data_IF_325193945209
#
_entry.id   IF_325193945209
#
_cell.length_a   1.000
_cell.length_b   1.000
_cell.length_c   1.000
_cell.angle_alpha   90.00
_cell.angle_beta   90.00
_cell.angle_gamma   90.00
#
_symmetry.space_group_name_H-M   'P 1'
#
loop_
_entity.id
_entity.type
_entity.pdbx_description
1 polymer ?
#
# COMPACT_ATOMS: atom_id res chain seq x y z
N UNK A 1 4.56 -10.88 0.46
CA UNK A 1 5.47 -11.32 -0.47
C UNK A 1 6.39 -11.81 -0.21
N UNK A 2 7.67 -10.65 -0.01
CA UNK A 2 9.02 -10.77 -0.25
C UNK A 2 8.86 -11.28 1.65
N UNK A 3 8.55 -10.97 2.58
CA UNK A 3 8.51 -11.29 3.74
C UNK A 3 8.42 -12.14 3.80
N UNK A 4 7.09 -13.94 3.71
CA UNK A 4 7.09 -14.90 3.30
C UNK A 4 8.22 -15.63 2.49
N UNK A 5 9.03 -14.70 1.77
CA UNK A 5 9.92 -15.43 0.59
C UNK A 5 11.40 -15.56 2.01
N UNK A 6 11.28 -14.21 2.33
CA UNK A 6 12.32 -13.42 3.38
C UNK A 6 12.70 -14.51 4.66
N UNK A 7 11.69 -15.65 5.30
CA UNK A 7 11.25 -16.22 6.19
C UNK A 7 11.93 -17.42 5.40
N UNK A 8 11.76 -18.08 4.67
CA UNK A 8 12.25 -19.05 4.03
C UNK A 8 13.60 -19.35 3.32
N UNK A 9 13.95 -18.13 3.03
CA UNK A 9 15.28 -17.76 2.08
C UNK A 9 16.18 -17.37 3.07
N UNK A 10 16.14 -16.50 4.27
CA UNK A 10 16.61 -15.10 4.75
C UNK A 10 16.44 -14.15 4.62
N UNK A 11 16.69 -12.84 4.87
CA UNK A 11 16.30 -11.25 4.50
C UNK A 11 17.48 -11.07 3.57
N UNK A 12 18.82 -11.50 3.54
CA UNK A 12 19.78 -11.65 2.89
C UNK A 12 20.03 -12.25 1.84
N UNK A 13 19.38 -13.08 1.62
CA UNK A 13 18.97 -14.01 0.69
C UNK A 13 18.20 -13.45 -0.48
N UNK A 14 16.97 -12.86 -0.17
CA UNK A 14 16.23 -12.48 -1.31
C UNK A 14 16.70 -11.26 -1.80
N UNK A 15 17.79 -10.13 -1.58
CA UNK A 15 17.99 -9.16 -2.05
C UNK A 15 19.21 -9.95 -2.98
N UNK A 16 19.70 -10.99 -2.88
CA UNK A 16 20.77 -11.41 -3.71
C UNK A 16 20.56 -12.14 -5.03
N UNK A 17 19.01 -12.41 -5.19
CA UNK A 17 18.40 -13.16 -5.90
C UNK A 17 18.16 -11.99 -7.27
N UNK A 18 18.48 -12.63 -8.52
CA UNK A 18 18.75 -12.20 -9.78
C UNK A 18 17.47 -11.79 -9.50
N UNK A 19 16.95 -10.65 -10.58
CA UNK A 19 16.13 -9.74 -10.69
C UNK A 19 15.07 -10.16 -11.70
N UNK A 20 15.92 -11.03 -12.49
CA UNK A 20 14.44 -12.03 -13.74
C UNK A 20 14.07 -13.06 -12.69
N UNK A 21 14.58 -13.57 -11.57
CA UNK A 21 14.10 -14.35 -11.12
C UNK A 21 12.80 -13.74 -9.97
N UNK A 22 13.35 -13.04 -9.56
CA UNK A 22 12.13 -12.04 -8.89
C UNK A 22 10.97 -11.94 -9.91
N UNK A 23 11.28 -11.13 -10.87
CA UNK A 23 9.80 -10.98 -11.85
C UNK A 23 9.22 -11.67 -12.54
N UNK A 24 9.81 -13.26 -12.53
CA UNK A 24 9.42 -14.17 -12.72
C UNK A 24 8.55 -14.70 -11.36
N UNK A 25 9.16 -14.65 -10.17
CA UNK A 25 8.24 -15.16 -9.01
C UNK A 25 7.13 -14.17 -8.60
N UNK A 26 7.34 -13.12 -9.47
CA UNK A 26 6.07 -12.07 -9.37
C UNK A 26 4.94 -12.40 -10.21
N UNK A 27 5.62 -12.95 -11.56
CA UNK A 27 4.66 -13.61 -12.86
C UNK A 27 3.84 -15.22 -12.30
N UNK A 28 4.77 -16.08 -11.14
CA UNK A 28 4.31 -17.36 -10.67
C UNK A 28 3.22 -16.38 -9.35
N UNK A 29 3.56 -15.70 -8.77
CA UNK A 29 2.69 -15.46 -7.57
C UNK A 29 1.42 -14.67 -8.40
N UNK A 30 1.37 -14.12 -9.21
CA UNK A 30 0.32 -13.68 -9.73
C UNK A 30 -0.62 -14.42 -10.41
N UNK A 31 -0.44 -15.48 -11.00
CA UNK A 31 -0.94 -16.78 -11.84
C UNK A 31 -1.26 -17.63 -10.24
N UNK A 32 -0.72 -17.87 -9.65
CA UNK A 32 -0.86 -18.78 -8.40
C UNK A 32 -2.31 -18.10 -7.72
N UNK A 33 -2.19 -16.53 -7.67
CA UNK A 33 -3.43 -16.19 -7.40
C UNK A 33 -5.02 -16.35 -7.53
N UNK A 34 -4.68 -16.90 -8.67
CA UNK A 34 -6.16 -17.70 -9.33
C UNK A 34 -6.80 -18.95 -8.78
N UNK A 35 -5.42 -19.44 -8.23
CA UNK A 35 -5.90 -20.54 -7.16
C UNK A 35 -5.93 -20.53 -5.55
N UNK A 36 -5.73 -19.02 -5.02
CA UNK A 36 -5.83 -19.07 -3.46
C UNK A 36 -6.67 -19.60 -2.98
N UNK A 37 -6.73 -19.90 -1.98
CA UNK A 37 -7.55 -20.38 -0.81
C UNK A 37 -7.98 -19.01 -0.16
N UNK A 38 -9.33 -19.21 0.53
CA UNK A 38 -9.82 -17.90 1.47
C UNK A 38 -8.89 -17.72 2.81
N UNK A 39 -9.05 -16.61 3.37
CA UNK A 39 -9.09 -16.54 4.79
C UNK A 39 -9.86 -17.58 5.36
N UNK A 40 -9.04 -18.43 6.57
CA UNK A 40 -9.76 -19.36 6.95
C UNK A 40 -10.67 -18.84 8.06
N UNK A 41 -12.07 -19.44 7.67
CA UNK A 41 -13.24 -19.14 8.52
C UNK A 41 -13.17 -18.26 9.47
N UNK A 42 -13.53 -17.61 9.99
CA UNK A 42 -13.32 -16.91 11.61
C UNK A 42 -14.70 -17.54 12.63
N UNK A 43 -15.21 -18.63 11.97
CA UNK A 43 -16.21 -19.38 12.69
C UNK A 43 -15.61 -20.71 12.93
N UNK A 44 -13.93 -21.10 12.30
CA UNK A 44 -13.18 -22.38 12.26
C UNK A 44 -13.79 -23.55 11.89
N UNK A 45 -15.13 -23.62 11.63
CA UNK A 45 -15.78 -24.84 11.14
C UNK A 45 -15.86 -25.33 10.33
N UNK A 46 -15.36 -24.76 8.59
CA UNK A 46 -15.81 -25.43 7.37
C UNK A 46 -14.23 -25.20 6.46
N UNK A 47 -13.75 -26.57 5.46
CA UNK A 47 -12.65 -26.94 4.73
C UNK A 47 -13.06 -25.38 3.84
N UNK A 48 -11.63 -25.29 3.51
CA UNK A 48 -11.12 -24.04 2.86
C UNK A 48 -12.12 -23.99 1.45
N UNK A 49 -13.40 -23.05 1.60
CA UNK A 49 -13.92 -23.11 0.22
C UNK A 49 -13.66 -22.03 -0.78
N UNK A 50 -12.89 -22.56 -1.72
CA UNK A 50 -12.55 -21.55 -2.47
C UNK A 50 -13.65 -20.78 -3.26
N UNK A 51 -14.20 -18.86 -2.63
CA UNK A 51 -15.00 -18.65 -3.56
C UNK A 51 -13.48 -17.93 -4.39
N UNK A 52 -14.31 -18.02 -5.82
CA UNK A 52 -14.00 -17.44 -6.98
C UNK A 52 -13.01 -16.36 -6.89
N UNK A 53 -12.00 -15.91 -7.08
CA UNK A 53 -10.77 -14.90 -6.87
C UNK A 53 -11.41 -13.60 -6.60
N UNK A 54 -10.43 -12.70 -6.55
CA UNK A 54 -10.84 -11.22 -6.51
C UNK A 54 -11.06 -10.56 -8.07
N UNK A 55 -11.00 -11.54 -9.02
CA UNK A 55 -11.19 -11.53 -10.00
C UNK A 55 -11.75 -12.56 -10.97
N UNK A 56 -13.12 -11.89 -11.39
CA UNK A 56 -13.69 -12.21 -12.26
C UNK A 56 -12.72 -13.36 -13.35
N UNK A 57 -12.49 -14.54 -13.68
CA UNK A 57 -12.09 -15.93 -14.41
C UNK A 57 -12.32 -14.86 -15.70
N UNK A 58 -13.47 -14.32 -16.34
CA UNK A 58 -13.45 -13.69 -17.29
C UNK A 58 -12.63 -12.67 -18.19
N UNK A 59 -12.11 -11.49 -17.09
CA UNK A 59 -11.31 -10.94 -16.69
C UNK A 59 -9.90 -11.23 -16.78
N UNK A 60 -9.91 -12.39 -16.05
CA UNK A 60 -8.29 -12.88 -16.09
C UNK A 60 -8.22 -13.40 -17.51
N UNK A 61 -8.64 -14.03 -17.96
CA UNK A 61 -9.19 -14.14 -19.41
C UNK A 61 -9.09 -13.30 -20.33
N UNK A 62 -9.48 -12.49 -20.09
CA UNK A 62 -9.10 -11.31 -20.82
C UNK A 62 -8.22 -10.77 -20.95
N UNK A 63 -7.43 -10.34 -19.93
CA UNK A 63 -6.10 -9.88 -19.90
C UNK A 63 -5.13 -10.69 -20.61
N UNK A 64 -5.50 -11.95 -21.27
CA UNK A 64 -4.66 -12.56 -21.73
C UNK A 64 -2.88 -12.33 -21.18
N UNK A 65 -2.72 -12.82 -20.33
CA UNK A 65 -1.64 -12.87 -18.92
C UNK A 65 -0.77 -14.60 -19.67
N UNK A 66 0.35 -14.76 -20.11
CA UNK A 66 0.89 -15.70 -20.31
C UNK A 66 0.32 -17.03 -18.96
N UNK A 67 -0.29 -17.57 -19.15
CA UNK A 67 -0.97 -19.09 -18.80
C UNK A 67 -0.09 -19.99 -18.30
N UNK A 68 0.46 -20.22 -17.20
CA UNK A 68 1.49 -21.36 -16.79
C UNK A 68 0.66 -22.33 -18.19
N UNK A 69 2.25 -23.20 -18.59
CA UNK A 69 1.67 -24.71 -19.20
C UNK A 69 0.95 -25.86 -18.49
N UNK A 70 0.01 -26.22 -18.69
CA UNK A 70 -1.06 -26.76 -17.69
C UNK A 70 -2.66 -26.82 -17.96
N UNK A 71 -2.74 -25.18 -18.27
CA UNK A 71 -4.61 -25.12 -17.84
C UNK A 71 -5.20 -25.47 -19.14
N UNK A 72 -4.34 -26.30 -20.54
CA UNK A 72 -5.16 -26.60 -20.89
C UNK A 72 -6.37 -28.06 -20.74
N UNK A 73 -7.24 -28.42 -20.50
CA UNK A 73 -8.51 -29.65 -19.87
C UNK A 73 -7.86 -30.51 -21.54
N UNK A 74 -7.64 -30.61 -22.72
CA UNK A 74 -7.58 -31.17 -23.29
C UNK A 74 -5.98 -30.96 -24.15
N UNK A 75 -4.79 -31.53 -23.55
CA UNK A 75 -3.84 -32.02 -24.48
C UNK A 75 -2.37 -31.49 -24.09
N UNK A 76 -1.28 -31.26 -23.27
CA UNK A 76 0.06 -31.37 -23.40
C UNK A 76 0.61 -32.64 -22.83
N UNK A 77 1.40 -33.37 -23.64
CA UNK A 77 2.36 -34.57 -22.97
C UNK A 77 3.64 -34.27 -23.79
N UNK A 78 3.79 -33.40 -24.30
CA UNK A 78 4.92 -33.04 -24.59
C UNK A 78 5.44 -31.73 -25.81
N UNK A 79 6.33 -30.74 -25.61
CA UNK A 79 6.43 -30.16 -26.41
C UNK A 79 6.98 -28.40 -26.86
N UNK A 80 6.52 -27.70 -25.93
CA UNK A 80 6.66 -26.05 -25.74
C UNK A 80 6.16 -25.58 -24.44
N UNK A 81 7.07 -25.77 -24.22
CA UNK A 81 7.45 -25.29 -22.54
C UNK A 81 7.45 -23.50 -22.50
N UNK A 82 6.89 -22.87 -23.24
CA UNK A 82 6.79 -21.43 -23.74
C UNK A 82 5.39 -20.55 -23.37
N UNK A 83 5.71 -20.12 -22.21
CA UNK A 83 5.76 -18.70 -22.20
C UNK A 83 6.46 -18.43 -20.77
N UNK A 84 6.62 -18.83 -19.45
CA UNK A 84 6.86 -18.83 -18.49
C UNK A 84 7.73 -19.50 -17.90
N UNK A 85 9.25 -19.65 -18.25
CA UNK A 85 10.47 -20.14 -17.25
C UNK A 85 9.79 -20.38 -15.53
N UNK A 86 9.97 -20.88 -14.69
CA UNK A 86 9.35 -21.09 -13.52
C UNK A 86 10.70 -20.09 -12.74
N UNK A 87 10.30 -19.38 -12.18
CA UNK A 87 11.09 -18.81 -10.80
C UNK A 87 12.60 -19.02 -10.61
N UNK A 88 12.69 -20.70 -10.59
CA UNK A 88 13.60 -21.48 -9.80
C UNK A 88 14.16 -21.00 -8.69
N UNK A 89 13.35 -20.20 -7.91
CA UNK A 89 13.12 -19.94 -6.63
C UNK A 89 12.53 -20.74 -5.36
N UNK A 90 14.01 -22.25 -5.15
CA UNK A 90 13.22 -22.81 -4.22
C UNK A 90 13.92 -23.03 -3.04
N UNK A 91 13.65 -23.47 -2.23
CA UNK A 91 14.10 -23.93 -0.37
C UNK A 91 15.44 -24.45 -0.58
N UNK A 92 15.91 -24.94 -2.00
CA UNK A 92 17.32 -26.11 -1.62
C UNK A 92 18.33 -25.49 -1.55
N UNK A 93 18.60 -24.33 -2.25
CA UNK A 93 19.80 -23.43 -2.29
C UNK A 93 20.05 -22.96 -3.75
N UNK A 94 21.15 -22.54 -4.34
CA UNK A 94 21.43 -21.17 -4.70
C UNK A 94 21.39 -22.02 -6.34
N UNK A 95 20.94 -20.82 -7.25
CA UNK A 95 20.93 -20.57 -8.87
C UNK A 95 20.23 -21.90 -9.30
N UNK A 96 19.84 -22.98 -9.25
CA UNK A 96 19.21 -23.75 -10.13
C UNK A 96 17.87 -24.28 -10.66
N UNK A 97 17.40 -23.77 -11.55
CA UNK A 97 16.80 -23.37 -12.92
C UNK A 97 15.93 -24.91 -13.01
N UNK A 98 14.82 -25.10 -11.69
CA UNK A 98 14.34 -26.87 -11.28
C UNK A 98 13.77 -27.03 -12.64
N UNK A 99 13.10 -25.89 -13.42
CA UNK A 99 11.59 -26.10 -14.47
C UNK A 99 10.24 -27.02 -13.44
N UNK A 100 10.51 -26.47 -12.24
CA UNK A 100 9.25 -26.86 -11.34
C UNK A 100 8.69 -25.56 -10.61
N UNK A 101 7.21 -25.07 -10.47
CA UNK A 101 6.44 -24.54 -9.82
C UNK A 101 6.99 -24.49 -8.29
N UNK A 102 6.85 -23.10 -7.78
CA UNK A 102 7.32 -22.94 -6.20
C UNK A 102 6.63 -23.13 -5.58
N UNK A 103 7.22 -24.27 -4.48
CA UNK A 103 6.48 -25.50 -3.44
C UNK A 103 6.66 -24.00 -1.79
N UNK A 104 7.15 -23.17 -1.85
CA UNK A 104 7.20 -22.09 -1.07
C UNK A 104 6.08 -21.52 -0.63
N UNK A 105 4.39 -21.09 -1.41
CA UNK A 105 3.09 -20.74 -1.12
C UNK A 105 1.97 -21.83 -0.86
N UNK A 106 1.39 -21.94 0.96
CA UNK A 106 0.45 -22.02 0.45
C UNK A 106 -0.09 -21.55 1.91
N UNK A 107 -1.55 -21.04 2.22
CA UNK A 107 -1.84 -19.31 2.69
C UNK A 107 -2.42 -19.00 4.35
N UNK A 108 -2.13 -18.12 4.21
CA UNK A 108 -3.43 -16.75 3.27
C UNK A 108 -2.76 -15.72 2.92
N UNK A 109 -3.08 -15.15 2.02
CA UNK A 109 -2.83 -13.98 0.74
C UNK A 109 -1.46 -13.77 0.52
N UNK A 110 -1.78 -14.03 -0.71
CA UNK A 110 -0.62 -14.32 -1.72
C UNK A 110 0.02 -12.52 -1.68
N UNK A 111 -0.69 -11.54 -1.73
CA UNK A 111 -0.11 -10.05 -1.85
C UNK A 111 -0.99 -9.08 -0.56
N UNK A 112 -0.39 -8.01 0.28
CA UNK A 112 -1.39 -7.26 0.80
C UNK A 112 -2.56 -5.86 0.11
N UNK A 113 -3.69 -5.78 0.81
CA UNK A 113 -4.28 -5.01 -0.25
C UNK A 113 -3.34 -3.60 -0.51
N UNK A 114 -4.21 -2.77 -1.45
CA UNK A 114 -3.15 -1.43 -1.56
C UNK A 114 -3.31 -0.59 -0.67
N UNK A 115 -4.32 -0.38 0.43
CA UNK A 115 -3.87 -0.17 1.20
C UNK A 115 -2.35 0.09 1.88
N UNK A 116 -1.79 -1.43 2.10
CA UNK A 116 -0.50 -1.47 2.72
C UNK A 116 0.05 -0.79 2.12
N UNK A 117 0.14 0.01 0.77
CA UNK A 117 1.08 0.33 -0.49
C UNK A 117 0.88 1.97 -0.08
N UNK A 118 -0.39 2.31 0.24
CA UNK A 118 -0.77 3.69 0.53
C UNK A 118 -0.05 4.19 1.59
N UNK A 119 -0.20 3.41 2.79
CA UNK A 119 -0.15 3.71 4.13
C UNK A 119 1.38 4.02 4.14
N UNK A 120 2.25 3.41 3.53
CA UNK A 120 3.99 3.38 3.70
C UNK A 120 4.33 4.59 2.86
N UNK A 121 4.05 4.40 1.43
CA UNK A 121 4.01 5.63 0.38
C UNK A 121 4.06 6.70 1.59
N UNK A 122 2.92 6.86 2.41
CA UNK A 122 2.68 8.09 3.21
C UNK A 122 3.35 8.50 4.14
N UNK A 123 5.06 7.62 3.87
CA UNK A 123 5.68 7.87 5.02
C UNK A 123 6.64 8.80 4.28
N UNK A 124 6.69 8.86 2.76
CA UNK A 124 8.40 9.18 1.80
C UNK A 124 8.90 8.19 1.62
N UNK A 125 8.75 6.87 1.59
CA UNK A 125 9.46 6.00 1.84
C UNK A 125 10.01 5.82 0.20
N UNK A 126 9.37 6.25 -0.92
CA UNK A 126 9.60 5.83 -2.13
C UNK A 126 10.16 7.41 -2.88
N UNK A 127 10.38 7.99 -2.08
CA UNK A 127 11.09 9.44 -2.26
C UNK A 127 12.59 9.16 -1.64
N UNK A 128 12.50 8.73 -0.56
CA UNK A 128 13.69 8.81 0.36
C UNK A 128 14.48 7.28 -0.82
N UNK A 129 14.34 6.37 -1.00
CA UNK A 129 14.48 5.24 -1.68
C UNK A 129 15.06 5.74 -3.65
N UNK A 130 14.05 6.38 -3.81
CA UNK A 130 14.34 6.57 -5.24
C UNK A 130 15.58 7.75 -5.13
N UNK A 131 15.87 8.62 -4.55
CA UNK A 131 16.95 9.75 -4.40
C UNK A 131 18.30 8.71 -3.84
N UNK A 132 17.66 7.96 -2.66
CA UNK A 132 19.20 6.53 -2.46
C UNK A 132 19.46 6.07 -3.60
N UNK A 133 18.69 5.51 -4.60
CA UNK A 133 19.10 4.91 -5.78
C UNK A 133 20.05 5.47 -6.73
N UNK A 134 19.23 6.83 -6.82
CA UNK A 134 19.90 7.81 -7.70
C UNK A 134 21.18 8.07 -7.50
N UNK A 135 21.32 8.51 -5.83
CA UNK A 135 22.94 8.84 -5.48
C UNK A 135 23.76 7.98 -5.81
N UNK A 136 23.48 6.44 -5.37
CA UNK A 136 24.13 5.35 -4.93
C UNK A 136 24.42 4.81 -7.29
N UNK A 137 23.37 4.94 -7.56
CA UNK A 137 24.05 4.60 -9.65
C UNK A 137 24.64 5.80 -10.16
N UNK A 138 24.20 6.62 -10.01
CA UNK A 138 24.79 8.08 -10.69
C UNK A 138 26.14 8.63 -9.33
N UNK A 139 25.41 8.64 -8.54
CA UNK A 139 26.55 9.81 -7.66
C UNK A 139 27.48 8.62 -6.73
N UNK A 140 28.95 9.41 -6.00
CA UNK A 140 29.86 8.40 -5.02
C UNK A 140 29.75 9.31 -3.51
N UNK A 141 28.37 9.91 -3.27
CA UNK A 141 27.94 11.05 -1.90
C UNK A 141 27.91 9.84 -1.05
N UNK A 142 27.57 8.83 -1.59
CA UNK A 142 27.33 7.86 -0.44
C UNK A 142 28.02 6.53 -0.03
N UNK A 143 29.40 6.63 -0.47
CA UNK A 143 30.47 6.16 -0.03
C UNK A 143 30.66 4.82 -0.76
N UNK A 144 31.27 3.34 -0.48
CA UNK A 144 31.53 2.45 -1.18
C UNK A 144 30.72 1.69 -0.80
N UNK A 145 30.29 0.45 -1.16
CA UNK A 145 28.94 -0.51 -0.77
C UNK A 145 29.32 -1.56 -0.85
N UNK A 146 29.14 -2.42 0.06
CA UNK A 146 29.80 -3.83 0.29
C UNK A 146 28.99 -4.91 -1.11
N UNK A 147 29.10 -5.94 -1.80
CA UNK A 147 29.06 -6.43 -2.55
C UNK A 147 27.60 -6.75 -2.16
N UNK A 148 27.26 -7.03 -1.17
CA UNK A 148 25.63 -7.62 -0.72
C UNK A 148 24.44 -6.03 -1.39
N UNK A 149 25.00 -4.87 -0.87
CA UNK A 149 24.62 -3.55 -0.76
C UNK A 149 24.59 -3.36 -2.44
N UNK A 150 25.37 -4.08 -3.25
CA UNK A 150 25.34 -4.04 -5.00
C UNK A 150 24.44 -4.73 -5.24
N UNK A 151 24.28 -5.65 -4.56
CA UNK A 151 23.14 -6.86 -5.37
C UNK A 151 21.81 -6.48 -4.98
N UNK A 152 21.47 -5.83 -3.81
CA UNK A 152 20.61 -5.15 -3.14
C UNK A 152 20.21 -3.89 -4.36
N UNK A 153 21.07 -3.03 -4.49
CA UNK A 153 21.05 -1.89 -5.55
C UNK A 153 20.52 -2.04 -6.65
N UNK A 154 20.78 -3.34 -7.47
CA UNK A 154 21.01 -3.74 -8.57
C UNK A 154 19.39 -4.23 -8.76
N UNK A 155 18.86 -5.02 -8.03
CA UNK A 155 17.97 -5.81 -7.93
C UNK A 155 16.69 -4.39 -7.58
N UNK A 156 17.35 -3.55 -6.82
CA UNK A 156 15.89 -2.41 -6.93
C UNK A 156 15.46 -1.63 -7.71
N UNK A 157 17.07 -1.52 -8.57
CA UNK A 157 17.19 -0.77 -9.72
C UNK A 157 16.47 -1.00 -10.83
N UNK A 158 16.86 -1.98 -10.99
CA UNK A 158 16.02 -2.86 -12.04
C UNK A 158 14.72 -3.25 -11.89
N UNK A 159 14.08 -3.39 -10.48
CA UNK A 159 12.43 -3.74 -10.61
C UNK A 159 12.04 -2.97 -10.44
N UNK A 160 12.22 -1.50 -10.16
CA UNK A 160 11.20 -0.40 -9.60
C UNK A 160 11.72 1.10 -10.63
N UNK A 161 12.74 0.92 -10.73
CA UNK A 161 13.32 2.30 -11.43
C UNK A 161 13.81 1.90 -12.88
N UNK A 162 13.65 1.12 -13.23
CA UNK A 162 13.95 0.93 -15.14
C UNK A 162 12.89 0.48 -15.69
N UNK A 163 12.09 0.70 -16.52
CA UNK A 163 11.59 -0.17 -17.47
C UNK A 163 11.23 -1.51 -17.59
N UNK A 164 10.52 -2.06 -17.17
CA UNK A 164 10.28 -3.64 -16.82
C UNK A 164 9.87 -4.28 -18.22
N UNK A 165 10.24 -5.74 -18.87
CA UNK A 165 9.90 -5.99 -19.99
C UNK A 165 7.85 -5.98 -19.90
N UNK A 166 7.50 -5.75 -21.08
CA UNK A 166 6.33 -5.44 -21.46
C UNK A 166 5.14 -6.72 -20.82
N UNK A 167 6.01 -7.54 -20.80
CA UNK A 167 5.25 -8.84 -20.64
C UNK A 167 5.26 -9.09 -19.07
N UNK A 168 5.99 -8.63 -18.35
CA UNK A 168 5.92 -8.61 -16.93
C UNK A 168 4.28 -8.34 -15.87
N UNK A 169 4.14 -9.13 -15.31
CA UNK A 169 3.22 -8.59 -14.70
C UNK A 169 2.99 -6.67 -13.67
N UNK A 170 4.21 -6.36 -13.45
CA UNK A 170 4.46 -5.49 -12.64
C UNK A 170 4.86 -4.38 -13.33
N UNK A 171 5.23 -4.91 -15.31
CA UNK A 171 4.97 -3.45 -16.03
C UNK A 171 3.19 -2.51 -16.26
N UNK A 172 3.37 -1.69 -15.46
CA UNK A 172 1.68 -1.02 -15.39
C UNK A 172 2.26 0.57 -15.91
N UNK A 173 3.44 0.34 -16.69
CA UNK A 173 4.01 2.25 -17.18
C UNK A 173 3.86 1.47 -19.01
N UNK A 174 3.26 2.92 -19.38
CA UNK A 174 3.10 2.36 -20.43
C UNK A 174 3.33 4.44 -21.13
N UNK A 175 3.36 5.13 -22.53
CA UNK A 175 3.09 5.93 -23.34
C UNK A 175 2.16 6.82 -22.90
N UNK A 176 0.98 6.08 -22.24
CA UNK A 176 -0.41 7.30 -21.62
C UNK A 176 -0.32 7.42 -20.84
N UNK A 177 0.49 6.05 -19.72
CA UNK A 177 1.15 6.47 -18.29
C UNK A 177 2.02 6.91 -18.03
N UNK A 178 3.26 7.47 -18.51
CA UNK A 178 5.03 7.18 -18.41
C UNK A 178 4.84 7.62 -17.29
N UNK A 179 4.26 8.62 -16.17
CA UNK A 179 4.89 8.76 -14.68
C UNK A 179 3.86 7.66 -13.50
N UNK A 180 4.52 6.92 -13.07
CA UNK A 180 4.59 6.30 -12.07
C UNK A 180 4.46 6.80 -10.90
N UNK A 181 4.76 7.62 -10.21
CA UNK A 181 4.14 8.31 -8.92
C UNK A 181 3.20 8.78 -9.04
N UNK A 182 2.83 9.79 -10.13
CA UNK A 182 0.95 10.03 -10.79
C UNK A 182 0.44 8.94 -10.34
N UNK A 183 0.72 7.71 -11.43
CA UNK A 183 -0.32 6.64 -11.64
C UNK A 183 -0.12 5.59 -10.11
N UNK A 184 0.60 6.08 -9.15
CA UNK A 184 -0.01 5.45 -8.23
C UNK A 184 -1.01 5.91 -7.12
N UNK A 185 -0.62 7.59 -7.16
CA UNK A 185 -1.48 8.58 -6.14
C UNK A 185 -3.05 8.40 -7.15
N UNK A 186 -2.83 7.99 -8.13
CA UNK A 186 -4.48 8.20 -8.89
C UNK A 186 -4.76 6.69 -8.32
N UNK A 187 -3.76 5.42 -8.42
CA UNK A 187 -4.63 4.35 -7.93
C UNK A 187 -5.38 4.28 -6.53
N UNK A 188 -4.44 5.32 -5.45
CA UNK A 188 -4.97 5.75 -4.47
C UNK A 188 -5.98 6.33 -4.24
N UNK A 189 -6.30 7.68 -4.84
CA UNK A 189 -7.61 8.26 -5.10
C UNK A 189 -8.68 7.33 -5.54
N UNK A 190 -8.53 6.71 -6.60
CA UNK A 190 -9.63 5.96 -7.77
C UNK A 190 -9.98 4.57 -6.44
N UNK A 191 -9.20 4.15 -5.45
CA UNK A 191 -9.48 3.30 -4.50
C UNK A 191 -10.13 3.68 -3.08
N UNK A 192 -9.65 4.97 -2.83
CA UNK A 192 -9.57 5.58 -0.65
C UNK A 192 -10.23 6.82 -1.41
N UNK A 193 -10.33 7.66 -2.64
CA UNK A 193 -10.90 9.15 -2.44
C UNK A 193 -9.91 9.93 -1.97
N UNK A 194 -8.68 9.35 -1.25
CA UNK A 194 -7.42 9.73 -0.72
C UNK A 194 -5.69 10.25 -1.45
N UNK A 195 -5.27 11.23 -1.52
CA UNK A 195 -4.22 11.12 -1.86
C UNK A 195 -3.02 11.02 -0.54
N UNK A 196 -1.87 11.36 -1.15
CA UNK A 196 -0.63 11.07 -0.50
C UNK A 196 -0.35 12.65 0.49
N UNK A 197 0.00 12.49 1.92
CA UNK A 197 0.29 14.08 2.69
C UNK A 197 1.40 14.88 2.45
N UNK A 198 2.31 14.10 1.15
CA UNK A 198 3.16 15.01 0.80
C UNK A 198 3.03 15.19 -0.56
N UNK A 199 3.62 16.32 -1.09
CA UNK A 199 3.62 17.01 -2.40
C UNK A 199 4.65 16.17 -3.24
N UNK A 200 4.33 15.87 -4.44
CA UNK A 200 5.71 15.37 -5.50
C UNK A 200 6.42 16.26 -5.52
N UNK A 201 7.97 15.79 -5.26
CA UNK A 201 8.87 16.70 -5.36
C UNK A 201 8.90 17.67 -6.49
N UNK A 202 9.34 18.63 -6.57
CA UNK A 202 9.72 19.68 -7.94
C UNK A 202 10.63 18.74 -9.16
N UNK A 203 11.19 18.16 -8.47
CA UNK A 203 12.47 17.36 -9.75
C UNK A 203 12.28 15.90 -10.17
N UNK A 204 10.77 15.81 -10.16
CA UNK A 204 9.97 14.42 -10.43
C UNK A 204 8.59 15.27 -10.54
N UNK A 205 8.05 16.52 -10.13
CA UNK A 205 6.84 16.63 -10.41
C UNK A 205 6.47 16.70 -12.83
N UNK A 206 5.88 15.52 -13.16
CA UNK A 206 5.58 15.88 -14.54
C UNK A 206 5.10 17.16 -14.35
N UNK A 207 5.51 17.34 -15.68
CA UNK A 207 5.11 18.86 -16.60
C UNK A 207 4.39 18.68 -17.79
N UNK A 208 2.95 18.14 -17.34
CA UNK A 208 2.18 17.82 -18.81
C UNK A 208 0.63 17.83 -17.77
N UNK A 209 -0.62 17.85 -19.41
CA UNK A 209 -1.91 17.18 -18.80
C UNK A 209 -2.07 15.79 -17.96
N UNK A 210 -1.45 15.34 -18.01
CA UNK A 210 -1.13 14.21 -17.28
C UNK A 210 -0.85 14.24 -15.69
N UNK A 211 -0.82 15.55 -15.29
CA UNK A 211 -0.05 16.30 -14.02
C UNK A 211 -1.12 16.48 -13.35
N UNK A 212 -2.73 16.46 -13.50
CA UNK A 212 -4.29 16.76 -13.08
C UNK A 212 -4.91 15.29 -13.16
N UNK A 213 -4.25 14.41 -12.56
CA UNK A 213 -4.78 12.90 -13.01
C UNK A 213 -6.16 13.35 -11.68
N UNK A 214 -6.51 14.29 -11.55
CA UNK A 214 -7.63 14.00 -10.22
C UNK A 214 -8.67 14.38 -11.36
N UNK A 215 -9.01 15.65 -12.28
CA UNK A 215 -9.56 15.51 -13.21
C UNK A 215 -10.04 14.93 -14.40
N UNK A 216 -9.25 13.93 -14.22
CA UNK A 216 -9.27 12.48 -15.43
C UNK A 216 -9.97 11.75 -14.54
N UNK A 217 -10.37 11.53 -13.29
CA UNK A 217 -10.40 10.32 -12.71
C UNK A 217 -11.95 11.11 -12.13
N UNK A 218 -12.23 12.09 -11.80
CA UNK A 218 -13.38 12.83 -11.08
C UNK A 218 -13.20 12.47 -9.18
N UNK A 219 -14.15 12.94 -9.08
CA UNK A 219 -14.50 12.74 -7.66
C UNK A 219 -15.04 11.03 -7.51
N UNK A 220 -13.91 10.25 -6.98
CA UNK A 220 -14.43 8.81 -6.90
C UNK A 220 -14.42 8.56 -5.06
N UNK A 221 -14.85 7.71 -4.36
CA UNK A 221 -14.87 6.94 -3.20
C UNK A 221 -14.41 8.17 -2.16
N UNK A 222 -15.00 9.47 -2.53
CA UNK A 222 -15.05 10.36 -1.33
C UNK A 222 -15.47 10.22 -0.39
N UNK A 223 -16.45 8.87 -0.22
CA UNK A 223 -17.29 8.91 1.19
C UNK A 223 -16.52 7.82 2.31
N UNK A 224 -15.55 7.31 1.63
CA UNK A 224 -14.57 6.60 1.59
C UNK A 224 -14.13 6.26 3.56
N UNK A 225 -13.56 7.74 3.49
CA UNK A 225 -12.91 8.31 4.60
C UNK A 225 -13.68 7.97 5.72
N UNK A 226 -15.36 8.57 5.54
CA UNK A 226 -16.21 8.44 6.19
C UNK A 226 -16.51 7.54 6.99
N UNK A 227 -16.75 7.06 5.84
CA UNK A 227 -17.66 5.34 6.34
C UNK A 227 -16.32 4.34 6.84
N UNK A 228 -15.11 4.74 6.53
CA UNK A 228 -14.26 3.97 7.18
C UNK A 228 -13.98 4.33 8.91
N UNK A 229 -13.57 5.74 8.71
CA UNK A 229 -14.06 6.13 10.49
C UNK A 229 -15.11 5.85 11.31
N UNK A 230 -15.80 5.71 10.72
CA UNK A 230 -17.29 5.62 11.23
C UNK A 230 -17.39 4.03 11.45
N UNK A 231 -17.69 3.35 10.94
CA UNK A 231 -16.25 1.71 10.94
C UNK A 231 -15.83 1.34 11.85
N UNK A 232 -14.60 1.86 12.03
CA UNK A 232 -13.68 2.19 13.37
C UNK A 232 -14.07 2.56 14.93
N UNK A 233 -15.18 3.45 14.36
CA UNK A 233 -15.57 3.81 16.01
C UNK A 233 -16.91 2.89 16.34
N UNK A 234 -17.72 2.28 15.64
CA UNK A 234 -18.86 1.41 15.78
C UNK A 234 -17.74 0.62 16.74
N UNK A 235 -16.85 0.02 16.17
CA UNK A 235 -16.39 -1.39 16.52
C UNK A 235 -15.37 -0.81 17.75
N UNK A 236 -14.94 0.10 18.08
CA UNK A 236 -14.31 0.90 19.72
C UNK A 236 -15.74 0.45 20.19
N UNK A 237 -16.90 1.21 20.02
CA UNK A 237 -18.37 0.95 21.25
C UNK A 237 -18.40 -0.24 21.59
N UNK A 238 -18.49 -1.22 20.30
CA UNK A 238 -18.53 -2.43 20.76
C UNK A 238 -17.92 -3.19 22.13
N UNK A 239 -16.11 -2.53 21.51
CA UNK A 239 -14.73 -3.16 22.55
C UNK A 239 -15.21 -2.75 23.99
N UNK A 240 -15.42 -1.27 23.93
CA UNK A 240 -15.93 -0.82 25.08
C UNK A 240 -17.33 -1.36 26.14
N UNK A 241 -18.34 -1.86 25.32
CA UNK A 241 -19.71 -2.55 26.06
C UNK A 241 -19.49 -3.85 25.68
N UNK A 242 -18.42 -4.71 24.91
CA UNK A 242 -18.29 -6.50 25.76
C UNK A 242 -18.73 -7.25 26.43
N UNK A 243 -17.94 -6.30 27.88
CA UNK A 243 -18.26 -6.78 29.26
C UNK A 243 -19.84 -6.14 29.89
N UNK A 244 -20.17 -5.39 29.36
CA UNK A 244 -21.09 -4.40 29.99
C UNK A 244 -22.28 -5.08 30.01
N UNK A 245 -22.43 -5.66 31.53
CA UNK A 245 -23.77 -6.50 32.20
C UNK A 245 -24.71 -5.41 32.65
N UNK A 246 -24.81 -3.87 32.76
CA UNK A 246 -25.68 -3.20 33.77
C UNK A 246 -25.61 -2.28 33.10
N UNK A 247 -26.57 -1.66 32.42
CA UNK A 247 -26.97 -0.80 32.05
C UNK A 247 -27.31 -0.26 30.46
N UNK A 248 -27.56 0.70 29.43
CA UNK A 248 -27.86 0.51 27.93
C UNK A 248 -26.27 0.10 27.31
N UNK A 249 -26.44 -0.88 26.63
CA UNK A 249 -25.80 -1.10 25.57
C UNK A 249 -25.78 -0.54 24.10
N UNK A 250 -25.15 0.23 24.24
CA UNK A 250 -24.89 1.29 22.48
C UNK A 250 -24.37 0.39 21.23
N UNK A 251 -24.03 -0.62 21.22
CA UNK A 251 -22.93 -1.53 20.38
C UNK A 251 -24.27 -1.81 19.95
N UNK A 252 -23.98 -1.84 18.11
CA UNK A 252 -25.32 -2.11 17.07
C UNK A 252 -23.78 -2.90 16.25
N UNK A 253 -23.61 -4.17 15.99
CA UNK A 253 -23.44 -5.46 15.36
C UNK A 253 -23.93 -5.01 13.94
N UNK A 254 -25.42 -5.35 13.80
CA UNK A 254 -26.34 -4.77 12.16
C UNK A 254 -25.99 -3.45 11.94
N UNK A 255 -25.12 -2.52 12.17
CA UNK A 255 -24.91 -1.22 11.88
C UNK A 255 -23.26 -1.72 11.49
N UNK A 256 -22.47 -2.14 11.99
CA UNK A 256 -21.12 -2.30 11.89
C UNK A 256 -21.38 -3.54 10.52
N UNK A 257 -22.52 -4.20 10.39
CA UNK A 257 -22.10 -5.15 9.30
C UNK A 257 -22.70 -4.42 7.55
N UNK A 258 -23.42 -3.64 8.02
CA UNK A 258 -24.26 -2.33 7.35
C UNK A 258 -22.74 -1.48 7.09
N UNK A 259 -22.01 -0.59 7.86
CA UNK A 259 -21.03 -0.24 7.15
C UNK A 259 -19.52 -0.76 6.43
N UNK A 260 -19.73 -2.04 7.02
CA UNK A 260 -18.52 -3.00 6.42
C UNK A 260 -19.62 -3.78 4.76
N UNK A 261 -20.42 -3.65 4.48
CA UNK A 261 -20.81 -3.70 3.08
C UNK A 261 -20.88 -2.44 2.05
N UNK A 262 -20.67 -1.53 3.19
CA UNK A 262 -20.86 -0.23 2.49
C UNK A 262 -19.47 0.24 1.88
N UNK A 263 -18.66 -0.31 2.86
CA UNK A 263 -16.81 -0.07 2.61
C UNK A 263 -16.53 -0.90 1.16
N UNK A 264 -17.35 -2.68 1.14
CA UNK A 264 -16.94 -3.61 0.20
C UNK A 264 -17.26 -3.16 -1.11
N UNK A 265 -18.52 -1.90 -1.27
CA UNK A 265 -19.60 -1.91 -2.13
C UNK A 265 -18.48 -0.44 -2.89
N UNK A 266 -17.70 0.22 -2.09
CA UNK A 266 -17.07 1.49 -2.44
C UNK A 266 -15.69 0.38 -3.17
N UNK A 267 -15.19 -0.33 -2.54
CA UNK A 267 -13.59 -0.56 -3.14
C UNK A 267 -14.37 -1.34 -4.25
N UNK A 268 -14.72 -2.74 -4.30
CA UNK A 268 -15.65 -3.27 -5.27
C UNK A 268 -15.97 -2.68 -6.37
N UNK A 269 -16.54 -1.75 -6.63
CA UNK A 269 -17.04 -1.02 -7.94
C UNK A 269 -15.58 0.04 -8.36
N UNK A 270 -14.40 -0.26 -7.87
CA UNK A 270 -13.23 0.25 -8.36
C UNK A 270 -12.65 -1.00 -8.68
N UNK A 271 -12.33 -2.60 -8.88
CA UNK A 271 -12.25 -3.70 -9.34
C UNK A 271 -12.63 -4.23 -10.03
N UNK A 272 -14.54 -3.85 -10.54
CA UNK A 272 -14.80 -4.47 -11.25
C UNK A 272 -14.41 -4.43 -12.55
N UNK A 273 -14.47 -5.21 -13.66
CA UNK A 273 -13.49 -5.88 -14.65
C UNK A 273 -11.95 -6.03 -14.52
N UNK A 274 -11.69 -6.20 -13.43
CA UNK A 274 -10.39 -6.55 -12.69
C UNK A 274 -9.28 -4.88 -12.88
N UNK A 275 -9.69 -3.89 -12.69
CA UNK A 275 -9.44 -2.34 -12.27
C UNK A 275 -8.66 -2.22 -11.66
N UNK A 276 -7.33 -1.72 -11.40
CA UNK A 276 -6.50 -1.71 -10.43
C UNK A 276 -5.88 -3.12 -10.12
N UNK A 277 -5.98 -4.18 -10.92
CA UNK A 277 -5.75 -5.40 -9.72
C UNK A 277 -3.85 -5.09 -10.42
N UNK A 278 -3.43 -5.26 -11.54
CA UNK A 278 -2.00 -5.09 -11.73
C UNK A 278 -1.37 -3.81 -11.06
N UNK A 279 -2.36 -2.49 -10.88
CA UNK A 279 -1.64 -0.79 -10.13
C UNK A 279 -1.58 -1.78 -9.07
N UNK A 280 -2.34 -2.67 -8.13
CA UNK A 280 -2.42 -3.09 -7.03
C UNK A 280 -1.46 -4.00 -6.80
N UNK A 281 -0.81 -5.15 -7.58
CA UNK A 281 0.08 -6.12 -7.15
C UNK A 281 1.30 -5.17 -7.20
N UNK A 282 1.46 -4.71 -8.75
CA UNK A 282 2.61 -3.91 -8.57
C UNK A 282 3.52 -3.18 -7.28
N UNK A 283 2.66 -2.12 -7.33
CA UNK A 283 2.31 -0.99 -6.07
C UNK A 283 2.76 -1.52 -4.82
N UNK A 284 1.91 -2.63 -3.98
CA UNK A 284 2.13 -3.50 -3.22
C UNK A 284 3.69 -4.59 -3.30
N UNK A 285 4.13 -4.90 -4.17
CA UNK A 285 4.96 -5.59 -4.84
C UNK A 285 6.43 -4.19 -4.18
N UNK A 286 6.51 -2.82 -4.83
CA UNK A 286 7.25 -2.04 -4.50
C UNK A 286 7.65 -1.67 -2.98
N UNK A 287 6.28 -1.69 -2.32
CA UNK A 287 6.65 -1.30 -1.22
C UNK A 287 6.43 -2.38 -0.19
N UNK A 288 6.21 -3.63 -0.20
CA UNK A 288 7.02 -4.63 0.48
C UNK A 288 8.00 -4.82 0.36
N UNK A 289 8.57 -4.42 -0.87
CA UNK A 289 10.38 -4.81 -0.72
C UNK A 289 11.23 -3.53 0.21
N UNK A 290 10.75 -2.56 -0.10
CA UNK A 290 11.39 -1.02 0.32
C UNK A 290 11.06 -1.44 2.28
N UNK A 291 9.97 -1.96 2.51
CA UNK A 291 9.46 -2.22 4.06
C UNK A 291 10.08 -3.66 4.24
N UNK A 292 10.47 -4.72 3.27
CA UNK A 292 11.89 -5.52 3.79
C UNK A 292 12.98 -4.96 4.12
N UNK A 293 13.33 -3.82 3.09
CA UNK A 293 14.44 -2.98 3.50
C UNK A 293 15.20 -2.49 4.60
N UNK A 294 13.75 -2.13 5.41
CA UNK A 294 13.54 -1.13 6.37
C UNK A 294 13.64 -1.84 7.62
N UNK A 295 13.05 -2.80 7.57
CA UNK A 295 12.30 -4.10 8.94
C UNK A 295 13.67 -5.07 9.40
N UNK A 296 14.74 -4.62 8.89
CA UNK A 296 15.90 -5.48 10.16
C UNK A 296 17.39 -4.22 9.18
N UNK A 297 18.18 -4.71 10.10
CA UNK A 297 19.67 -4.09 9.72
C UNK A 297 19.94 -4.65 8.36
N UNK A 298 19.34 -4.72 7.29
CA UNK A 298 20.20 -5.22 6.16
C UNK A 298 21.24 -4.41 5.66
N UNK A 299 21.81 -5.38 4.57
CA UNK A 299 23.33 -5.09 3.88
C UNK A 299 23.34 -3.34 3.31
N UNK A 300 22.60 -2.69 2.80
CA UNK A 300 22.10 -1.32 2.61
C UNK A 300 21.94 -0.67 3.73
N UNK A 301 21.36 -0.78 4.76
CA UNK A 301 21.87 -0.46 5.89
C UNK A 301 22.41 -0.06 6.87
N UNK A 302 23.31 -1.12 6.83
CA UNK A 302 24.66 -1.32 7.60
C UNK A 302 25.68 -0.37 6.61
N UNK A 303 25.85 -0.94 5.77
CA UNK A 303 26.90 0.16 4.54
C UNK A 303 26.51 1.76 4.83
N UNK A 304 25.71 2.10 4.77
CA UNK A 304 25.06 3.53 4.87
C UNK A 304 25.32 3.61 6.50
N UNK A 305 25.33 2.99 7.21
CA UNK A 305 24.81 3.71 8.72
C UNK A 305 23.83 3.85 9.29
N UNK A 306 22.79 3.46 8.46
CA UNK A 306 21.52 4.26 9.23
C UNK A 306 20.65 3.48 10.15
N UNK A 307 21.21 2.07 10.64
CA UNK A 307 21.14 1.02 11.48
C UNK A 307 19.87 1.97 13.11
N UNK A 308 18.79 1.24 12.80
CA UNK A 308 17.81 1.73 14.24
C UNK A 308 17.52 0.83 14.96
N UNK A 309 16.08 1.36 15.72
CA UNK A 309 15.33 0.37 16.24
C UNK A 309 14.31 -0.36 16.02
N UNK A 310 13.89 0.25 14.83
CA UNK A 310 12.87 -0.12 14.36
C UNK A 310 13.11 0.63 12.69
N UNK A 311 11.81 0.33 11.83
CA UNK A 311 11.84 0.78 10.50
C UNK A 311 11.66 1.60 10.22
N UNK A 312 10.81 2.64 11.14
CA UNK A 312 10.51 4.64 10.87
C UNK A 312 11.81 5.28 10.95
N UNK A 313 12.67 4.66 12.05
CA UNK A 313 13.79 5.40 12.50
C UNK A 313 14.76 5.00 11.68
N UNK A 314 14.83 3.70 10.97
CA UNK A 314 16.18 3.90 10.17
C UNK A 314 15.59 4.12 8.53
N UNK A 315 14.37 4.69 8.57
CA UNK A 315 13.92 5.34 7.12
C UNK A 315 14.15 7.06 7.54
N UNK A 316 13.99 7.35 8.15
CA UNK A 316 14.71 8.30 9.47
C UNK A 316 16.39 8.22 8.98
N UNK A 317 17.18 7.57 8.84
CA UNK A 317 18.33 7.56 9.08
C UNK A 317 18.74 7.76 7.61
N UNK A 318 18.25 6.66 6.91
CA UNK A 318 18.40 6.80 5.19
C UNK A 318 17.91 8.27 4.57
N UNK A 319 16.82 9.00 4.99
CA UNK A 319 15.98 10.34 4.95
C UNK A 319 16.92 10.98 4.53
N UNK A 320 18.16 11.27 5.93
CA UNK A 320 19.52 12.18 6.60
C UNK A 320 20.33 12.13 5.45
N UNK A 321 20.58 10.98 4.60
CA UNK A 321 21.69 10.71 4.22
C UNK A 321 21.39 11.05 2.45
N UNK A 322 20.20 11.14 2.28
CA UNK A 322 19.47 11.86 1.02
C UNK A 322 18.80 13.11 1.67
N UNK A 323 18.96 13.46 2.43
CA UNK A 323 18.27 15.03 2.75
C UNK A 323 16.82 15.59 2.27
N UNK A 324 15.94 14.50 2.71
CA UNK A 324 14.62 14.00 2.75
C UNK A 324 14.08 13.49 4.16
N UNK A 325 13.31 14.73 4.65
CA UNK A 325 12.51 13.97 5.57
C UNK A 325 11.47 12.87 5.61
N UNK A 326 11.17 11.84 6.23
CA UNK A 326 9.60 11.35 5.93
C UNK A 326 8.87 11.59 7.19
N UNK A 327 7.31 11.32 7.10
CA UNK A 327 6.22 11.99 7.67
C UNK A 327 6.70 11.13 8.84
N UNK A 328 6.07 12.87 9.64
CA UNK A 328 6.26 12.81 11.20
C UNK A 328 6.06 11.46 12.25
N UNK A 329 4.56 11.00 11.45
CA UNK A 329 4.14 9.97 11.90
C UNK A 329 4.42 8.48 11.16
N UNK A 330 5.39 8.62 11.12
CA UNK A 330 6.31 7.42 9.78
C UNK A 330 6.06 5.98 10.92
N UNK A 331 6.23 6.15 12.00
CA UNK A 331 5.53 5.03 13.05
C UNK A 331 4.32 4.36 12.81
N UNK A 332 3.72 4.98 13.08
CA UNK A 332 2.56 4.74 13.58
C UNK A 332 1.68 4.56 11.67
N UNK A 333 2.37 4.69 10.40
CA UNK A 333 1.91 4.58 9.65
C UNK A 333 2.70 2.66 8.97
N UNK A 334 3.75 2.67 9.50
CA UNK A 334 4.57 1.22 9.52
C UNK A 334 4.14 0.31 9.91
N UNK A 335 3.46 0.65 12.07
CA UNK A 335 2.38 -0.01 12.42
C UNK A 335 1.16 -0.61 11.92
N UNK A 336 0.47 0.56 11.02
CA UNK A 336 -0.93 0.29 10.57
C UNK A 336 -1.06 -0.30 9.43
N UNK A 337 0.44 -0.21 8.59
CA UNK A 337 0.34 -0.87 7.11
C UNK A 337 -0.26 -2.20 6.95
N UNK A 338 0.30 -2.98 7.60
CA UNK A 338 -0.78 -4.42 7.75
C UNK A 338 -2.03 -5.12 8.00
N UNK A 339 -1.98 -4.27 9.59
CA UNK A 339 -3.54 -4.74 10.07
C UNK A 339 -4.91 -3.93 9.28
N UNK A 340 -4.31 -2.57 8.98
CA UNK A 340 -5.40 -2.37 8.14
C UNK A 340 -5.04 -3.30 6.74
N UNK A 341 -4.25 -3.88 6.15
CA UNK A 341 -4.54 -4.29 4.62
C UNK A 341 -5.32 -5.64 5.03
N UNK A 342 -4.89 -6.43 6.14
CA UNK A 342 -5.65 -7.72 6.49
C UNK A 342 -7.59 -7.29 7.06
N UNK A 343 -7.45 -6.00 7.64
CA UNK A 343 -8.82 -5.42 7.93
C UNK A 343 -9.91 -5.39 6.57
N UNK A 344 -9.15 -4.39 5.91
CA UNK A 344 -10.00 -4.15 4.58
C UNK A 344 -10.36 -5.05 3.17
N UNK A 345 -9.08 -6.30 3.72
CA UNK A 345 -9.20 -7.35 2.80
C UNK A 345 -10.54 -8.32 3.18
N UNK A 346 -10.72 -8.56 4.84
CA UNK A 346 -11.63 -9.56 5.21
C UNK A 346 -12.94 -8.58 4.52
N UNK A 347 -12.99 -6.95 5.16
CA UNK A 347 -14.04 -6.32 4.59
C UNK A 347 -14.80 -6.74 2.71
N UNK A 348 -13.53 -6.87 2.25
CA UNK A 348 -13.74 -6.76 0.94
C UNK A 348 -14.27 -8.37 0.25
N UNK A 349 -14.05 -9.37 1.39
CA UNK A 349 -14.03 -11.15 1.07
C UNK A 349 -15.58 -11.00 1.74
N UNK A 350 -15.88 -9.59 2.45
CA UNK A 350 -17.38 -9.87 3.14
C UNK A 350 -17.69 -11.02 4.08
N UNK A 351 -16.61 -11.24 4.82
CA UNK A 351 -16.30 -11.68 6.41
C UNK A 351 -17.21 -11.58 7.43
N UNK A 352 -17.36 -9.81 7.29
CA UNK A 352 -17.82 -8.78 8.14
C UNK A 352 -19.47 -8.85 7.69
N UNK A 353 -20.24 -9.46 6.94
CA UNK A 353 -21.46 -8.99 6.64
C UNK A 353 -22.94 -9.23 6.93
N UNK A 354 -22.53 -10.07 7.82
CA UNK A 354 -23.72 -10.58 8.58
C UNK A 354 -23.65 -10.07 10.66
N UNK A 355 -24.47 -9.50 11.65
CA UNK A 355 -23.97 -9.36 12.30
C UNK A 355 -23.34 -10.26 13.14
N UNK A 356 -23.43 -11.72 13.10
CA UNK A 356 -22.82 -12.46 13.86
C UNK A 356 -21.53 -12.31 13.41
N UNK A 357 -21.03 -12.61 12.33
CA UNK A 357 -19.50 -12.22 12.09
C UNK A 357 -19.40 -10.67 12.17
N UNK A 358 -19.64 -10.03 12.36
CA UNK A 358 -19.61 -8.61 12.51
C UNK A 358 -18.87 -8.64 13.97
N UNK A 359 -19.85 -9.19 14.64
CA UNK A 359 -19.77 -9.19 16.44
C UNK A 359 -18.24 -9.68 16.74
N UNK A 360 -17.57 -10.61 15.90
CA UNK A 360 -16.27 -11.32 15.89
C UNK A 360 -15.18 -9.83 16.49
N UNK A 361 -15.49 -8.85 14.90
CA UNK A 361 -14.49 -7.78 15.13
C UNK A 361 -14.11 -7.14 16.57
N UNK A 362 -15.21 -7.44 17.54
CA UNK A 362 -14.79 -6.84 19.44
C UNK A 362 -15.00 -7.70 20.36
N UNK A 363 -15.62 -8.50 20.34
CA UNK A 363 -16.20 -10.07 21.06
C UNK A 363 -14.79 -11.03 21.17
N UNK A 364 -14.50 -11.54 20.06
CA UNK A 364 -13.46 -12.36 19.57
C UNK A 364 -11.87 -12.12 20.41
N UNK A 365 -11.36 -12.74 21.10
CA UNK A 365 -9.97 -12.85 21.03
C UNK A 365 -8.97 -13.60 20.12
N UNK A 366 -9.31 -13.03 18.81
CA UNK A 366 -9.10 -13.67 17.74
C UNK A 366 -7.42 -12.28 17.25
N UNK A 367 -6.64 -13.04 16.34
CA UNK A 367 -5.95 -12.18 15.24
C UNK A 367 -6.50 -11.17 14.60
N UNK A 368 -7.72 -11.45 14.18
CA UNK A 368 -8.55 -9.97 13.72
C UNK A 368 -8.52 -9.14 14.80
N UNK A 369 -9.56 -9.27 15.88
CA UNK A 369 -9.53 -8.38 16.90
C UNK A 369 -7.95 -7.48 16.86
N UNK A 370 -7.15 -8.14 17.42
CA UNK A 370 -5.90 -7.79 17.37
C UNK A 370 -5.29 -6.51 16.40
N UNK A 371 -5.62 -6.99 15.04
CA UNK A 371 -5.47 -6.19 13.82
C UNK A 371 -6.57 -4.68 13.80
N UNK A 372 -7.88 -5.01 14.31
CA UNK A 372 -8.77 -4.00 14.58
C UNK A 372 -8.49 -2.96 15.48
N UNK A 373 -7.92 -3.29 16.21
CA UNK A 373 -7.02 -2.70 17.65
C UNK A 373 -6.12 -1.73 17.57
N UNK A 374 -5.58 -2.36 16.93
CA UNK A 374 -4.19 -1.81 16.41
C UNK A 374 -4.48 -0.84 15.16
N UNK A 375 -5.01 -1.37 14.39
CA UNK A 375 -5.80 0.11 13.22
C UNK A 375 -6.53 0.83 13.95
N UNK A 376 -7.35 0.22 14.95
CA UNK A 376 -8.00 2.01 15.65
C UNK A 376 -7.13 2.56 16.27
N UNK A 377 -6.00 2.11 16.87
CA UNK A 377 -4.94 2.92 17.92
C UNK A 377 -3.92 3.99 16.64
N UNK A 378 -3.74 2.97 15.72
CA UNK A 378 -2.65 3.85 14.65
C UNK A 378 -3.25 4.69 13.36
N UNK A 379 -4.25 4.35 13.27
CA UNK A 379 -5.26 5.56 12.27
C UNK A 379 -5.06 6.92 13.15
N UNK A 380 -5.90 6.42 14.34
CA UNK A 380 -6.16 7.35 15.24
C UNK A 380 -4.96 8.19 15.57
N UNK A 381 -3.58 7.45 15.86
CA UNK A 381 -2.68 8.37 15.78
C UNK A 381 -2.13 8.90 14.69
N UNK A 382 -2.18 8.33 13.42
CA UNK A 382 -1.94 8.91 12.10
C UNK A 382 -2.30 10.14 11.58
N UNK A 383 -3.81 9.66 11.20
CA UNK A 383 -4.41 10.98 10.68
C UNK A 383 -4.67 11.94 11.68
N UNK A 384 -4.85 11.79 13.11
CA UNK A 384 -5.40 12.89 14.50
C UNK A 384 -6.95 12.76 14.20
N UNK A 385 -7.40 11.81 13.89
CA UNK A 385 -9.24 11.64 13.94
C UNK A 385 -9.46 11.05 14.96
N UNK A 386 -10.15 11.30 16.21
CA UNK A 386 -10.51 10.92 17.22
C UNK A 386 -11.86 9.89 17.44
N UNK A 387 -11.28 8.68 16.95
CA UNK A 387 -11.76 7.47 16.77
C UNK A 387 -12.75 7.19 18.09
N UNK A 388 -11.73 6.99 19.54
CA UNK A 388 -12.32 6.81 20.59
C UNK A 388 -13.16 7.89 21.10
N UNK A 389 -13.09 9.06 20.82
CA UNK A 389 -13.65 10.27 22.04
C UNK A 389 -15.34 9.67 21.49
N UNK A 390 -16.40 10.09 22.36
CA UNK A 390 -17.79 9.99 22.38
C UNK A 390 -18.24 11.15 21.17
N UNK A 391 -19.32 11.20 20.80
CA UNK A 391 -19.71 12.41 20.08
C UNK A 391 -19.95 13.44 21.08
N UNK A 392 -20.13 12.90 21.96
CA UNK A 392 -20.98 14.22 23.10
C UNK A 392 -19.68 14.99 23.87
N UNK A 393 -18.42 13.80 23.56
CA UNK A 393 -17.18 14.84 24.25
C UNK A 393 -16.39 15.19 23.33
N UNK A 394 -16.49 14.76 21.93
CA UNK A 394 -15.91 15.84 20.60
C UNK A 394 -16.77 16.99 20.73
N UNK A 395 -18.20 17.26 20.94
CA UNK A 395 -18.77 18.60 20.80
C UNK A 395 -18.24 19.00 21.73
N UNK A 396 -18.13 18.64 23.06
CA UNK A 396 -17.21 19.90 24.19
C UNK A 396 -15.82 20.29 24.03
N UNK A 397 -15.16 18.65 23.39
CA UNK A 397 -13.78 19.60 22.68
C UNK A 397 -13.46 20.87 22.02
N UNK A 398 -14.24 20.60 21.08
CA UNK A 398 -14.91 21.78 19.80
C UNK A 398 -14.95 23.03 20.61
N UNK A 399 -16.01 22.90 21.68
CA UNK A 399 -16.43 24.20 22.45
C UNK A 399 -15.18 24.70 23.32
N UNK A 400 -14.24 23.70 23.56
CA UNK A 400 -13.10 24.12 24.32
C UNK A 400 -12.30 24.66 23.71
N UNK A 401 -11.68 25.00 22.66
CA UNK A 401 -10.68 25.56 21.91
C UNK A 401 -10.90 27.04 22.06
N UNK A 402 -9.99 27.88 22.40
CA UNK A 402 -9.82 29.34 22.39
C UNK A 402 -10.43 29.89 21.28
N UNK A 403 -11.23 30.74 20.78
CA UNK A 403 -11.47 30.74 19.98
C UNK A 403 -9.84 32.13 19.69
N UNK A 404 -9.42 31.76 18.65
CA UNK A 404 -8.21 32.81 17.93
C UNK A 404 -8.71 33.44 17.31
N UNK A 405 -8.71 34.69 18.28
CA UNK A 405 -8.72 36.22 17.64
C UNK A 405 -7.74 36.28 16.99
N UNK A 406 -8.33 36.78 15.08
CA UNK A 406 -7.73 37.41 14.45
C UNK A 406 -6.65 37.95 14.77
N UNK A 407 -5.64 37.91 14.25
CA UNK A 407 -4.63 39.23 14.47
C UNK A 407 -4.54 39.54 13.49
N UNK A 408 -4.90 40.64 13.35
CA UNK A 408 -4.94 41.74 11.96
C UNK A 408 -3.51 41.76 11.51
N UNK A 409 -3.33 41.84 10.20
CA UNK A 409 -2.35 41.86 9.25
C UNK A 409 -1.54 43.27 9.30
N UNK A 410 0.05 42.76 9.61
CA UNK A 410 0.59 44.09 9.36
C UNK A 410 0.15 44.78 8.27
N UNK A 411 0.28 46.14 8.34
CA UNK A 411 -0.46 47.02 7.26
C UNK A 411 1.06 47.42 6.34
N UNK A 412 0.17 47.16 5.27
CA UNK A 412 1.12 47.87 4.15
C UNK A 412 0.92 49.41 4.10
N UNK A 413 2.55 50.28 4.32
CA UNK A 413 2.54 51.52 3.93
C UNK A 413 1.72 51.86 2.41
N UNK A 414 0.94 53.09 2.75
CA UNK A 414 0.04 53.63 1.63
C UNK A 414 1.38 54.92 1.47
N UNK A 415 1.74 54.55 0.12
CA UNK A 415 2.38 55.57 -0.76
C UNK A 415 1.47 56.29 -1.17
N UNK A 416 1.60 57.96 -0.83
CA UNK A 416 1.06 59.33 -1.01
C UNK A 416 2.21 59.50 -2.16
N UNK A 417 1.23 59.87 -3.24
CA UNK A 417 1.93 61.31 -4.24
C UNK A 417 3.43 60.68 -5.28
N UNK A 418 3.21 61.08 -6.50
CA UNK A 418 3.12 62.15 -7.42
C UNK A 418 3.50 61.96 -8.50
N UNK A 419 3.02 62.88 -9.31
CA UNK A 419 2.92 63.73 -10.82
C UNK A 419 2.68 62.66 -11.92
N UNK A 420 1.48 63.06 -12.92
CA UNK A 420 1.73 62.96 -14.43
C UNK A 420 2.76 63.67 -14.87
N UNK A 421 3.02 63.55 -15.99
CA UNK A 421 3.51 64.60 -16.82
C UNK A 421 2.39 64.64 -18.07
N UNK A 422 1.76 65.75 -18.51
CA UNK A 422 0.84 66.23 -19.98
C UNK A 422 2.01 66.24 -20.84
N UNK A 423 1.27 65.44 -21.98
CA UNK A 423 1.68 65.91 -23.23
C UNK A 423 2.73 66.36 -23.68
N UNK A 424 2.95 66.03 -25.18
CA UNK A 424 3.32 65.90 -26.80
C UNK A 424 3.47 65.26 -27.85
N UNK A 425 2.35 64.88 -28.40
CA UNK A 425 2.51 64.37 -29.79
C UNK A 425 3.29 66.42 -30.69
N UNK A 426 4.16 66.01 -31.65
CA UNK A 426 3.94 66.36 -33.04
C UNK A 426 5.25 65.46 -33.91
N UNK A 427 4.36 65.78 -35.09
CA UNK A 427 4.50 66.70 -36.25
C UNK A 427 6.37 67.05 -35.96
#
# INVERSE_FOLDING_TARGET
MFFPLAKALGTQAVFRLHPAQIAALLDEIWDGARRTPQIPDPSGEKDLVFYATFFDDTVLNALDLPTQPGDDPFTSTDGLNAFLAPSGVNAGGRFEWSGRPNNLFCPPLLWHHLAYAYVLESTGIVEIFAELVRRLVVGETLGVLSPDSIAWLRATEQLFFRDLPTFSVASVLSDVRPYDRTNRRNAYWRMFGLDLAHAVPPLWAGHGPLADWKELTGPVNVDFRKNWSEFLRQIWIGVENRDNRTGANPTDPSYIALLARAIRDLLGNRRRGGALAREEFAYVTMLNWFHLTVDTDTSVVVDLQAQASNPADRLGALGQKVGIVPALRSRELFDLSEPMSTLLRGVELGLFDTEETATTLFTANSNIFRDVLDTINNWQSATGERIKESPAQQQLARASQPLHVPVPAPGVPATNGSAAPAFSGKG
#
